data_IF_450135112463
#
_entry.id   IF_450135112463
#
_cell.length_a   1.000
_cell.length_b   1.000
_cell.length_c   1.000
_cell.angle_alpha   90.00
_cell.angle_beta   90.00
_cell.angle_gamma   90.00
#
_symmetry.space_group_name_H-M   'P 1'
#
loop_
_entity.id
_entity.type
_entity.pdbx_description
1 polymer ?
#
# COMPACT_ATOMS: atom_id res chain seq x y z
N UNK A 1 2.16 -22.57 16.17
CA UNK A 1 3.09 -20.91 15.95
C UNK A 1 3.98 -21.46 15.08
N UNK A 2 3.70 -20.92 13.83
CA UNK A 2 5.45 -21.00 12.55
C UNK A 2 6.22 -20.12 13.33
N UNK A 3 7.57 -20.67 12.76
CA UNK A 3 8.63 -20.03 12.99
C UNK A 3 8.67 -18.62 12.23
N UNK A 4 7.92 -17.77 11.33
CA UNK A 4 7.75 -16.63 11.00
C UNK A 4 7.12 -15.80 12.02
N UNK A 5 6.42 -16.06 12.57
CA UNK A 5 5.91 -15.45 13.71
C UNK A 5 6.76 -14.56 15.00
N UNK A 6 7.61 -15.21 14.96
CA UNK A 6 8.72 -14.75 16.37
C UNK A 6 10.00 -13.95 15.23
N UNK A 7 9.83 -13.33 13.60
CA UNK A 7 10.69 -13.08 13.35
C UNK A 7 10.53 -11.30 13.46
N UNK A 8 11.56 -10.19 13.58
CA UNK A 8 11.00 -9.19 13.37
C UNK A 8 9.99 -8.52 12.99
N UNK A 9 9.19 -7.38 13.64
CA UNK A 9 8.40 -6.51 12.69
C UNK A 9 8.72 -6.25 11.25
N UNK A 10 10.09 -6.06 10.82
CA UNK A 10 10.20 -5.85 8.91
C UNK A 10 9.95 -6.82 8.57
N UNK A 11 9.93 -8.56 9.20
CA UNK A 11 10.11 -9.62 8.06
C UNK A 11 8.99 -9.73 8.32
N UNK A 12 8.46 -9.41 9.31
CA UNK A 12 7.04 -10.01 9.54
C UNK A 12 5.71 -8.99 8.62
N UNK A 13 5.86 -7.71 8.41
CA UNK A 13 5.58 -7.26 7.34
C UNK A 13 5.78 -7.00 5.80
N UNK A 14 7.10 -7.64 5.67
CA UNK A 14 7.16 -7.72 4.38
C UNK A 14 6.49 -9.29 3.73
N UNK A 15 6.45 -10.14 4.87
CA UNK A 15 5.87 -10.99 4.38
C UNK A 15 4.12 -10.77 4.43
N UNK A 16 3.76 -9.88 5.04
CA UNK A 16 2.35 -9.24 5.30
C UNK A 16 2.13 -8.71 3.46
N UNK A 17 3.16 -8.07 2.98
CA UNK A 17 3.18 -6.75 2.24
C UNK A 17 3.13 -7.92 0.72
N UNK A 18 4.11 -9.11 0.88
CA UNK A 18 4.12 -9.86 -0.04
C UNK A 18 2.73 -10.80 -0.44
N UNK A 19 1.95 -11.12 0.66
CA UNK A 19 0.48 -11.86 0.49
C UNK A 19 -0.36 -11.08 0.06
N UNK A 20 -0.39 -9.73 0.40
CA UNK A 20 -1.86 -8.81 0.47
C UNK A 20 -1.63 -8.13 -0.64
N UNK A 21 -0.47 -7.76 -1.18
CA UNK A 21 -0.21 -6.52 -1.66
C UNK A 21 1.07 -6.32 -1.82
N UNK A 22 1.60 -7.16 -3.15
CA UNK A 22 3.64 -7.44 -3.73
C UNK A 22 3.83 -6.09 -4.29
N UNK A 23 4.54 -5.49 -3.44
CA UNK A 23 4.62 -3.98 -3.48
C UNK A 23 5.64 -3.78 -4.87
N UNK A 24 6.36 -5.12 -5.37
CA UNK A 24 7.53 -5.21 -6.40
C UNK A 24 6.02 -5.19 -7.39
N UNK A 25 5.33 -5.92 -7.95
CA UNK A 25 4.82 -6.62 -8.99
C UNK A 25 3.27 -4.92 -9.02
N UNK A 26 2.99 -4.67 -7.99
CA UNK A 26 2.29 -3.67 -7.97
C UNK A 26 2.68 -2.24 -8.43
N UNK A 27 4.12 -1.63 -7.93
CA UNK A 27 4.88 -0.77 -8.06
C UNK A 27 4.98 0.15 -9.76
N UNK A 28 5.41 -1.32 -10.68
CA UNK A 28 5.48 -1.62 -11.71
C UNK A 28 4.66 -0.50 -12.51
N UNK A 29 3.04 -1.57 -12.44
CA UNK A 29 1.89 -1.37 -12.98
C UNK A 29 1.33 0.36 -12.39
N UNK A 30 1.33 0.77 -11.31
CA UNK A 30 1.29 2.05 -10.72
C UNK A 30 1.98 2.94 -11.45
N UNK A 31 3.23 3.12 -11.74
CA UNK A 31 4.13 3.51 -12.14
C UNK A 31 3.65 3.83 -13.70
N UNK A 32 3.20 3.30 -14.68
CA UNK A 32 2.71 3.20 -16.02
C UNK A 32 1.50 3.62 -15.69
N UNK A 33 0.24 3.30 -15.18
CA UNK A 33 -1.33 4.37 -14.82
C UNK A 33 -0.68 5.63 -13.95
N UNK A 34 -0.24 6.18 -13.28
CA UNK A 34 0.40 7.30 -13.01
C UNK A 34 1.09 7.80 -14.19
N UNK A 35 1.70 7.16 -15.15
CA UNK A 35 2.44 8.05 -16.16
C UNK A 35 1.38 8.12 -17.05
N UNK A 36 0.31 7.31 -17.45
CA UNK A 36 -0.71 7.62 -18.36
C UNK A 36 -1.93 8.95 -17.73
N UNK A 37 -2.22 8.73 -16.25
CA UNK A 37 -2.80 9.57 -15.71
C UNK A 37 -2.22 11.24 -15.84
N UNK A 38 -1.38 11.13 -15.80
CA UNK A 38 -0.31 12.84 -15.56
C UNK A 38 -0.35 13.13 -17.38
N UNK A 39 0.22 12.00 -17.83
CA UNK A 39 0.27 12.67 -19.18
C UNK A 39 -1.35 13.18 -19.78
N UNK A 40 -2.33 11.92 -19.64
CA UNK A 40 -3.30 12.50 -20.37
C UNK A 40 -4.08 14.44 -19.63
N UNK A 41 -3.70 13.48 -18.44
CA UNK A 41 -4.18 15.39 -17.84
C UNK A 41 -3.35 17.15 -18.42
N UNK A 42 -2.09 16.44 -19.04
CA UNK A 42 -1.00 17.77 -19.54
C UNK A 42 -1.92 17.43 -20.89
N UNK A 43 -2.01 16.98 -21.72
CA UNK A 43 -2.76 17.09 -22.85
C UNK A 43 -4.43 17.73 -22.55
N UNK A 44 -4.87 17.30 -22.02
CA UNK A 44 -6.21 18.32 -21.95
C UNK A 44 -6.17 19.34 -21.02
N UNK A 45 -4.95 19.57 -20.44
CA UNK A 45 -4.74 21.30 -20.11
C UNK A 45 -3.47 21.86 -21.24
N UNK A 46 -2.95 21.86 -22.27
CA UNK A 46 -2.40 21.90 -23.45
C UNK A 46 -0.95 22.41 -23.19
N UNK A 47 -0.50 21.72 -21.80
CA UNK A 47 0.75 21.89 -21.55
C UNK A 47 1.48 20.81 -22.11
N UNK A 48 2.50 21.43 -22.82
CA UNK A 48 3.38 20.72 -24.14
C UNK A 48 4.67 20.63 -22.85
N UNK A 49 5.63 19.60 -23.30
CA UNK A 49 6.82 18.81 -22.64
C UNK A 49 6.28 17.63 -22.20
N UNK A 50 7.43 17.17 -21.25
CA UNK A 50 7.88 15.94 -20.73
C UNK A 50 7.02 15.97 -19.53
N UNK A 51 6.40 15.31 -18.49
CA UNK A 51 6.51 15.22 -17.09
C UNK A 51 7.31 15.68 -16.11
N UNK A 52 7.62 16.52 -15.34
CA UNK A 52 7.80 17.31 -14.49
C UNK A 52 8.45 15.59 -13.13
N UNK A 53 9.31 15.13 -13.44
CA UNK A 53 10.04 13.87 -12.63
C UNK A 53 9.17 14.31 -11.05
N UNK A 54 9.47 15.44 -10.39
CA UNK A 54 9.30 15.53 -8.75
C UNK A 54 7.92 15.20 -8.80
N UNK A 55 6.42 15.67 -10.05
CA UNK A 55 5.55 15.61 -9.96
C UNK A 55 5.35 13.51 -9.91
N UNK A 56 6.06 13.50 -11.01
CA UNK A 56 5.25 11.99 -11.11
C UNK A 56 5.99 10.83 -9.92
N UNK A 57 7.02 11.28 -9.29
CA UNK A 57 7.57 10.63 -8.12
C UNK A 57 6.69 11.21 -7.25
N UNK A 58 5.87 11.77 -6.71
CA UNK A 58 5.14 11.86 -5.98
C UNK A 58 3.37 11.59 -5.78
N UNK A 59 3.13 11.89 -7.34
CA UNK A 59 2.03 11.03 -7.86
C UNK A 59 2.05 9.24 -7.83
N UNK A 60 3.48 8.81 -8.46
CA UNK A 60 3.51 7.59 -7.84
C UNK A 60 3.45 7.08 -6.72
N UNK A 61 4.26 7.58 -5.51
CA UNK A 61 4.36 7.77 -4.61
C UNK A 61 3.08 7.90 -3.35
N UNK A 62 2.07 8.59 -3.71
CA UNK A 62 0.71 9.06 -3.15
C UNK A 62 -0.59 7.50 -3.95
N UNK A 63 0.32 7.32 -4.50
CA UNK A 63 -0.56 6.13 -5.56
C UNK A 63 -0.41 4.96 -4.75
N UNK A 64 0.95 4.27 -4.98
CA UNK A 64 1.15 3.49 -4.02
C UNK A 64 0.55 3.21 -2.38
N UNK A 65 0.99 4.51 -1.72
CA UNK A 65 0.95 4.62 -0.52
C UNK A 65 -0.85 4.65 -0.24
N UNK A 66 -1.44 4.85 -1.24
CA UNK A 66 -3.19 5.26 -1.10
C UNK A 66 -3.52 4.06 -1.26
N UNK A 67 -3.06 2.69 -1.96
CA UNK A 67 -3.61 1.73 -2.50
C UNK A 67 -2.96 0.79 -0.74
N UNK A 68 -2.33 0.77 -0.71
CA UNK A 68 -1.74 0.53 0.95
C UNK A 68 -2.70 0.89 2.29
N UNK A 69 -3.07 2.26 2.20
CA UNK A 69 -3.69 2.50 3.10
C UNK A 69 -5.25 1.80 3.05
N UNK A 70 -6.09 1.69 1.56
CA UNK A 70 -7.44 1.34 1.07
C UNK A 70 -6.62 -0.06 1.69
N UNK A 71 -5.80 -1.19 1.39
CA UNK A 71 -5.62 -2.30 2.05
C UNK A 71 -5.62 -2.67 3.77
N UNK A 72 -4.85 -1.74 4.11
CA UNK A 72 -4.97 -1.48 5.66
C UNK A 72 -6.43 -1.72 6.27
N UNK A 73 -7.03 -0.67 5.42
CA UNK A 73 -8.32 -0.69 5.87
C UNK A 73 -9.71 -1.18 5.45
N UNK A 74 -8.94 -2.35 4.53
CA UNK A 74 -9.94 -3.90 4.42
C UNK A 74 -9.75 -4.28 5.74
N UNK A 75 -8.31 -4.80 6.30
CA UNK A 75 -8.26 -5.32 7.31
C UNK A 75 -8.68 -5.03 8.54
N UNK A 76 -9.18 -3.69 8.44
CA UNK A 76 -9.99 -3.15 9.92
C UNK A 76 -11.64 -3.92 9.69
N UNK A 77 -11.94 -3.84 8.16
CA UNK A 77 -13.21 -3.77 8.10
C UNK A 77 -13.56 -4.73 7.91
N UNK A 78 -12.54 -5.77 7.17
CA UNK A 78 -13.24 -7.74 7.29
C UNK A 78 -12.89 -8.47 8.52
N UNK A 79 -12.63 -8.16 9.61
CA UNK A 79 -11.65 -8.35 10.72
C UNK A 79 -12.34 -9.16 11.23
N UNK A 80 -14.26 -9.41 11.62
CA UNK A 80 -14.68 -9.97 12.17
C UNK A 80 -14.94 -11.32 11.39
N UNK A 81 -15.53 -11.46 9.95
CA UNK A 81 -15.36 -12.27 8.99
C UNK A 81 -14.30 -12.96 8.41
N UNK A 82 -13.28 -12.45 8.41
CA UNK A 82 -12.12 -12.64 8.24
C UNK A 82 -11.59 -14.14 9.30
N UNK A 83 -11.74 -13.47 10.57
CA UNK A 83 -11.31 -14.16 11.93
C UNK A 83 -12.41 -15.60 11.80
N UNK A 84 -13.33 -15.32 11.35
CA UNK A 84 -14.38 -16.73 11.73
C UNK A 84 -14.12 -17.69 10.48
N UNK A 85 -13.94 -16.50 9.12
CA UNK A 85 -13.79 -18.00 7.81
C UNK A 85 -12.33 -18.13 6.99
N UNK A 86 -11.82 -16.74 7.45
CA UNK A 86 -10.38 -16.73 6.22
C UNK A 86 -9.27 -17.13 7.49
N UNK A 87 -9.09 -18.03 8.54
CA UNK A 87 -7.72 -18.03 9.45
C UNK A 87 -6.89 -18.14 8.72
N UNK A 88 -6.50 -18.54 7.56
CA UNK A 88 -5.27 -18.50 6.75
C UNK A 88 -4.31 -16.92 6.66
N UNK A 89 -4.92 -15.82 6.77
CA UNK A 89 -4.69 -14.31 6.94
C UNK A 89 -4.24 -13.92 7.48
N UNK A 90 -2.95 -13.16 7.15
CA UNK A 90 -1.85 -12.74 8.12
C UNK A 90 -2.54 -12.16 9.61
N UNK A 91 -3.46 -11.32 9.45
CA UNK A 91 -4.16 -10.87 10.37
C UNK A 91 -4.81 -11.79 11.63
N UNK A 92 -5.45 -12.58 11.15
CA UNK A 92 -6.10 -14.02 11.76
C UNK A 92 -5.32 -15.14 11.96
N UNK A 93 -3.82 -15.24 11.41
CA UNK A 93 -3.00 -16.21 12.33
C UNK A 93 -1.87 -15.81 13.21
N UNK A 94 -2.11 -14.26 13.05
CA UNK A 94 -1.03 -13.99 14.43
C UNK A 94 0.14 -12.93 13.69
N UNK A 95 0.36 -13.11 12.42
CA UNK A 95 1.57 -12.64 11.41
C UNK A 95 1.87 -11.26 12.45
N UNK A 96 0.82 -10.42 12.08
CA UNK A 96 0.62 -9.21 12.15
C UNK A 96 -0.98 -8.70 12.94
N UNK A 97 -0.51 -7.95 13.67
CA UNK A 97 -1.76 -6.96 14.55
C UNK A 97 -2.24 -6.06 14.23
N UNK A 98 -3.46 -5.85 14.22
CA UNK A 98 -3.97 -4.42 13.57
C UNK A 98 -3.60 -3.62 14.56
N UNK A 99 -2.77 -3.65 15.36
CA UNK A 99 -2.35 -2.10 16.38
C UNK A 99 -0.98 -2.07 15.27
N UNK A 100 -0.37 -2.67 15.17
CA UNK A 100 0.78 -2.60 14.20
C UNK A 100 0.09 -1.74 12.60
N UNK A 101 -0.70 -2.49 12.12
CA UNK A 101 -1.15 -1.87 10.85
C UNK A 101 -1.49 -0.49 10.93
N UNK A 102 -2.16 -0.08 12.34
CA UNK A 102 -2.80 1.51 12.39
C UNK A 102 -2.08 2.45 12.42
N UNK A 103 -1.00 1.93 13.52
CA UNK A 103 0.38 2.63 13.22
C UNK A 103 0.73 2.86 11.87
N UNK A 104 0.94 2.07 11.12
CA UNK A 104 2.06 2.42 9.87
C UNK A 104 0.61 2.92 9.05
N UNK A 105 -0.46 2.73 9.23
CA UNK A 105 -1.50 3.56 8.60
C UNK A 105 -1.61 5.35 8.64
N UNK A 106 -1.40 5.22 10.10
CA UNK A 106 -1.25 6.68 10.47
C UNK A 106 0.26 7.27 10.18
N UNK A 107 1.09 6.64 9.71
CA UNK A 107 2.62 7.01 9.58
C UNK A 107 2.21 7.42 7.94
N UNK A 108 1.90 6.83 7.38
CA UNK A 108 1.65 6.99 5.91
C UNK A 108 0.56 7.82 5.23
N UNK A 109 -0.26 8.43 6.15
CA UNK A 109 -1.25 8.87 5.84
C UNK A 109 -0.58 10.53 6.11
N UNK A 110 0.25 11.00 7.48
CA UNK A 110 0.59 11.73 7.73
C UNK A 110 1.99 12.39 7.08
N UNK A 111 2.62 11.46 6.26
CA UNK A 111 4.02 11.46 5.00
C UNK A 111 3.04 11.85 3.61
N UNK A 112 1.57 11.20 3.12
CA UNK A 112 1.04 11.69 2.51
C UNK A 112 0.29 13.31 2.68
N UNK A 113 0.51 13.62 3.38
CA UNK A 113 -0.22 15.08 3.72
C UNK A 113 1.02 16.17 3.56
N UNK A 114 2.17 15.79 4.08
CA UNK A 114 3.35 16.56 4.08
C UNK A 114 3.87 16.80 2.93
N UNK A 115 3.46 15.87 1.65
CA UNK A 115 4.11 16.10 0.76
C UNK A 115 3.60 16.92 -0.87
#
# INVERSE_FOLDING_TARGET
>A
MTSENEASFLKRFYIYQNERFPILAHGFIIAVFTFSAVSYSRICRGVEGFIPWQSYLIGIFATITLFLLVRIFDEFKDREDDAKYRKYLPVPRGLISLKELRVVGIVVAAIQISV
#
